data_IF_120931693579
#
_entry.id   IF_120931693579
#
_cell.length_a   1.000
_cell.length_b   1.000
_cell.length_c   1.000
_cell.angle_alpha   90.00
_cell.angle_beta   90.00
_cell.angle_gamma   90.00
#
_symmetry.space_group_name_H-M   'P 1'
#
loop_
_entity.id
_entity.type
_entity.pdbx_description
1 polymer ?
#
# COMPACT_ATOMS: atom_id res chain seq x y z
N UNK A 1 1.14 16.70 -21.15
CA UNK A 1 2.69 16.06 -20.68
C UNK A 1 2.24 15.08 -19.59
N UNK A 2 2.74 14.17 -19.10
CA UNK A 2 2.54 13.00 -18.57
C UNK A 2 2.82 13.39 -17.15
N UNK A 3 2.41 13.30 -15.92
CA UNK A 3 2.19 13.69 -14.32
C UNK A 3 4.26 13.03 -13.73
N UNK A 4 4.59 13.83 -13.68
CA UNK A 4 6.20 13.09 -12.86
C UNK A 4 6.25 12.95 -11.50
N UNK A 5 6.61 12.30 -10.93
CA UNK A 5 6.23 12.16 -9.31
C UNK A 5 7.51 11.69 -8.56
N UNK A 6 8.38 12.39 -7.68
CA UNK A 6 9.31 11.82 -7.24
C UNK A 6 8.60 10.17 -6.42
N UNK A 7 9.64 9.20 -6.70
CA UNK A 7 9.31 8.24 -6.17
C UNK A 7 10.14 7.41 -5.02
N UNK A 8 9.57 7.50 -3.85
CA UNK A 8 10.71 6.81 -2.24
C UNK A 8 9.99 5.54 -2.00
N UNK A 9 10.47 4.49 -2.57
CA UNK A 9 10.31 3.04 -2.52
C UNK A 9 10.54 2.89 -0.91
N UNK A 10 11.96 3.52 -0.63
CA UNK A 10 11.83 3.11 0.98
C UNK A 10 12.60 1.37 0.59
N UNK A 11 12.96 1.01 2.11
CA UNK A 11 13.73 0.09 1.95
C UNK A 11 13.12 -1.85 1.55
N UNK A 12 11.56 -1.17 2.35
CA UNK A 12 10.83 -2.42 2.35
C UNK A 12 10.66 -2.84 0.54
N UNK A 13 10.05 -1.95 -0.22
CA UNK A 13 10.02 -2.05 -1.47
C UNK A 13 11.51 -2.71 -2.29
N UNK A 14 12.26 -2.25 -1.76
CA UNK A 14 13.21 -2.84 -2.59
C UNK A 14 14.09 -4.13 -1.92
N UNK A 15 13.43 -5.07 -1.00
CA UNK A 15 13.64 -5.64 -0.30
C UNK A 15 12.73 -6.58 -0.48
N UNK A 16 11.86 -6.76 0.66
CA UNK A 16 11.10 -7.82 1.03
C UNK A 16 9.31 -7.57 -0.05
N UNK A 17 9.08 -6.42 -0.15
CA UNK A 17 7.95 -6.08 -0.87
C UNK A 17 8.20 -5.46 -2.67
N UNK A 18 9.15 -6.51 -3.46
CA UNK A 18 9.50 -6.16 -4.60
C UNK A 18 8.57 -5.65 -5.69
N UNK A 19 7.53 -6.80 -5.32
CA UNK A 19 6.52 -7.50 -6.01
C UNK A 19 5.23 -5.99 -5.88
N UNK A 20 5.75 -5.13 -4.94
CA UNK A 20 4.48 -3.98 -5.15
C UNK A 20 5.44 -2.60 -5.25
N UNK A 21 6.68 -2.61 -5.47
CA UNK A 21 7.57 -1.99 -6.44
C UNK A 21 6.89 -1.86 -7.62
N UNK A 22 7.20 -3.20 -8.23
CA UNK A 22 7.51 -3.77 -9.49
C UNK A 22 5.99 -3.63 -10.20
N UNK A 23 4.49 -3.56 -9.52
CA UNK A 23 2.96 -3.44 -10.02
C UNK A 23 2.73 -1.72 -9.52
N UNK A 24 3.11 -1.23 -8.43
CA UNK A 24 2.88 0.14 -8.26
C UNK A 24 3.58 1.02 -9.92
N UNK A 25 4.47 0.63 -10.06
CA UNK A 25 5.43 1.16 -11.36
C UNK A 25 4.80 1.06 -12.85
N UNK A 26 4.61 -0.63 -13.05
CA UNK A 26 3.50 -0.71 -14.17
C UNK A 26 2.16 -0.44 -14.23
N UNK A 27 2.16 0.08 -13.12
CA UNK A 27 0.12 0.55 -12.81
C UNK A 27 0.46 1.72 -13.18
N UNK A 28 1.17 2.66 -12.61
CA UNK A 28 1.54 4.21 -13.16
C UNK A 28 2.10 4.83 -14.50
N UNK A 29 2.59 4.18 -14.75
CA UNK A 29 2.76 4.08 -16.02
C UNK A 29 1.30 3.64 -17.15
N UNK A 30 0.77 2.25 -16.88
CA UNK A 30 -0.10 2.55 -17.35
C UNK A 30 -1.63 3.26 -17.39
N UNK A 31 -1.02 4.38 -16.18
CA UNK A 31 -1.83 5.28 -15.50
C UNK A 31 -1.39 6.84 -16.57
N UNK A 32 -0.04 6.72 -17.13
CA UNK A 32 0.17 8.40 -17.39
C UNK A 32 0.79 8.93 -16.62
N UNK A 33 1.62 8.15 -15.72
CA UNK A 33 2.20 9.08 -14.18
C UNK A 33 3.50 8.14 -14.31
N UNK A 34 4.90 9.35 -14.68
CA UNK A 34 5.98 8.95 -14.80
C UNK A 34 6.33 9.07 -13.19
N UNK A 35 6.94 7.88 -12.87
CA UNK A 35 7.57 7.87 -11.55
C UNK A 35 9.19 7.98 -11.62
N UNK A 36 9.98 8.93 -10.70
CA UNK A 36 11.16 9.40 -10.81
C UNK A 36 11.72 8.96 -9.56
N UNK A 37 12.30 7.79 -9.40
CA UNK A 37 13.20 7.86 -7.82
C UNK A 37 14.06 8.43 -7.53
N UNK A 38 13.92 9.06 -6.13
CA UNK A 38 14.54 9.86 -6.02
C UNK A 38 16.36 8.89 -5.85
N UNK A 39 17.23 10.13 -5.75
CA UNK A 39 18.69 9.48 -6.37
C UNK A 39 18.79 9.50 -4.94
N UNK A 40 19.25 8.29 -4.80
CA UNK A 40 20.70 8.23 -3.23
C UNK A 40 19.67 8.56 -1.78
N UNK A 41 18.77 7.70 -1.95
CA UNK A 41 17.29 8.20 -0.90
C UNK A 41 18.18 6.87 0.05
N UNK A 42 18.14 7.32 1.69
CA UNK A 42 18.18 6.60 2.90
C UNK A 42 17.32 5.99 3.46
N UNK A 43 17.14 4.99 4.38
CA UNK A 43 16.26 4.40 5.29
C UNK A 43 15.08 5.87 5.83
N UNK A 44 13.65 5.81 6.22
CA UNK A 44 13.33 6.55 6.57
C UNK A 44 13.68 6.44 8.52
N UNK A 45 14.17 5.64 8.57
CA UNK A 45 14.58 5.62 10.38
C UNK A 45 13.02 4.77 10.86
N UNK A 46 12.20 4.07 10.40
CA UNK A 46 10.91 3.56 10.52
C UNK A 46 10.77 4.05 11.59
N UNK A 47 10.39 2.46 12.81
CA UNK A 47 10.18 2.50 14.23
C UNK A 47 11.46 2.94 14.97
N UNK A 48 12.26 2.42 15.13
CA UNK A 48 13.44 2.40 15.91
C UNK A 48 14.14 3.84 15.95
N UNK A 49 14.25 4.82 14.56
CA UNK A 49 14.98 5.99 14.83
C UNK A 49 14.13 6.79 15.77
N UNK A 50 13.24 6.31 15.46
CA UNK A 50 12.32 8.11 16.35
C UNK A 50 12.25 7.60 17.75
N UNK A 51 12.29 6.37 17.88
CA UNK A 51 12.52 5.88 19.57
C UNK A 51 13.48 5.91 20.08
N UNK A 52 14.73 6.26 19.16
CA UNK A 52 16.05 6.60 19.92
C UNK A 52 16.43 8.60 20.01
N UNK A 53 16.00 8.79 18.96
CA UNK A 53 16.51 9.96 18.40
C UNK A 53 15.07 10.72 17.49
N UNK A 54 14.40 11.13 17.94
CA UNK A 54 13.14 12.02 17.23
C UNK A 54 13.59 13.03 16.26
N UNK A 55 14.36 13.93 16.49
CA UNK A 55 15.73 14.57 15.96
C UNK A 55 15.84 14.17 14.50
N UNK A 56 16.94 12.79 14.93
CA UNK A 56 17.44 12.33 13.96
C UNK A 56 16.98 11.35 12.91
N UNK A 57 15.28 10.84 13.52
CA UNK A 57 14.71 10.02 12.91
C UNK A 57 14.12 11.25 12.00
N UNK A 58 13.64 12.39 12.28
CA UNK A 58 13.17 13.52 11.12
C UNK A 58 13.83 13.65 10.07
N UNK A 59 15.53 14.20 10.30
CA UNK A 59 16.38 14.60 9.77
C UNK A 59 16.54 13.14 8.63
N UNK A 60 16.47 12.23 8.92
CA UNK A 60 17.00 10.64 7.80
C UNK A 60 15.61 10.83 7.13
N UNK A 61 14.30 11.31 7.21
CA UNK A 61 13.32 11.23 6.66
C UNK A 61 13.35 12.32 5.48
N UNK A 62 13.57 13.42 6.15
CA UNK A 62 14.03 15.00 5.80
C UNK A 62 14.66 15.20 4.43
N UNK A 63 15.74 14.33 4.84
CA UNK A 63 17.12 14.06 3.81
C UNK A 63 16.63 13.54 2.19
N UNK A 64 15.49 12.51 2.23
CA UNK A 64 14.90 12.26 1.36
C UNK A 64 13.87 13.57 0.51
N UNK A 65 13.25 13.93 1.28
CA UNK A 65 12.37 15.44 1.20
C UNK A 65 13.20 16.37 0.51
N UNK A 66 14.27 16.64 0.70
CA UNK A 66 15.33 17.61 0.55
C UNK A 66 16.06 17.26 -0.77
N UNK A 67 16.53 15.91 -0.87
CA UNK A 67 16.53 15.81 -2.10
C UNK A 67 15.82 15.63 -3.58
N UNK A 68 14.55 15.49 -2.94
CA UNK A 68 13.45 15.62 -3.57
C UNK A 68 12.90 16.50 -4.31
N UNK A 69 12.83 17.71 -3.36
CA UNK A 69 12.93 19.41 -3.81
C UNK A 69 14.32 19.98 -4.00
N UNK A 70 15.39 18.96 -4.41
CA UNK A 70 16.93 19.90 -4.70
C UNK A 70 17.08 19.66 -6.54
N UNK A 71 15.96 18.29 -6.58
CA UNK A 71 15.58 17.69 -7.81
C UNK A 71 14.15 18.67 -9.14
N UNK A 72 13.66 19.41 -8.02
CA UNK A 72 12.33 19.90 -9.04
C UNK A 72 11.45 19.49 -8.40
N UNK A 73 10.89 18.45 -7.71
CA UNK A 73 9.85 17.63 -7.40
C UNK A 73 8.79 18.55 -6.50
N UNK A 74 7.64 18.56 -6.28
CA UNK A 74 6.80 18.80 -5.71
C UNK A 74 5.51 17.95 -4.75
N UNK A 75 6.21 16.71 -5.77
CA UNK A 75 5.10 15.92 -5.44
C UNK A 75 6.38 14.55 -4.67
N UNK A 76 6.30 14.38 -3.66
CA UNK A 76 7.06 12.53 -3.05
C UNK A 76 5.90 11.75 -3.01
N UNK A 77 6.29 10.43 -3.69
CA UNK A 77 4.90 9.31 -2.99
C UNK A 77 5.93 8.01 -2.63
N UNK A 78 4.89 7.59 -1.78
CA UNK A 78 5.64 6.07 -1.01
C UNK A 78 4.69 5.01 -1.56
N UNK A 79 5.33 4.18 -1.11
CA UNK A 79 4.14 2.77 -0.87
C UNK A 79 4.20 2.54 0.46
N UNK A 80 5.20 2.62 1.04
CA UNK A 80 4.97 2.42 2.59
C UNK A 80 4.48 3.02 3.71
N UNK A 81 2.91 2.54 4.28
CA UNK A 81 2.71 3.97 5.37
C UNK A 81 3.56 4.32 6.05
N UNK A 82 5.17 3.56 6.90
CA UNK A 82 5.72 3.95 7.72
C UNK A 82 6.75 5.35 7.52
N UNK A 83 7.35 4.72 6.06
CA UNK A 83 7.85 5.61 5.06
C UNK A 83 6.96 7.13 5.08
N UNK A 84 5.59 7.17 4.75
CA UNK A 84 4.25 8.16 4.56
C UNK A 84 4.65 8.71 6.05
N UNK A 85 4.46 8.20 7.16
CA UNK A 85 4.22 8.68 8.44
C UNK A 85 5.63 9.65 9.14
N UNK A 86 7.13 8.83 8.40
CA UNK A 86 8.27 9.31 8.62
C UNK A 86 8.57 10.92 8.26
N UNK A 87 8.33 10.73 6.47
CA UNK A 87 8.04 12.13 5.84
C UNK A 87 7.39 13.20 6.13
N UNK A 88 6.04 12.82 6.59
CA UNK A 88 5.10 14.32 7.34
C UNK A 88 5.77 14.58 8.99
N UNK A 89 6.26 13.44 9.41
CA UNK A 89 6.69 14.17 10.43
C UNK A 89 7.91 14.71 10.31
N UNK A 90 9.09 14.49 8.93
CA UNK A 90 9.68 15.39 9.21
C UNK A 90 9.88 17.10 9.15
N UNK A 91 8.58 17.38 8.17
CA UNK A 91 7.99 18.31 7.91
C UNK A 91 7.35 19.11 8.95
N UNK A 92 6.70 18.36 9.98
CA UNK A 92 6.66 18.70 11.61
C UNK A 92 7.65 19.12 12.05
N UNK A 93 8.78 18.66 12.21
CA UNK A 93 9.57 18.67 12.77
C UNK A 93 10.34 19.91 12.28
N UNK A 94 10.50 20.07 11.19
CA UNK A 94 11.32 21.06 10.26
C UNK A 94 10.43 22.31 10.68
N UNK A 95 9.04 22.24 11.04
CA UNK A 95 8.49 23.41 10.91
C UNK A 95 8.59 24.31 12.30
N UNK A 96 8.07 22.87 14.07
CA UNK A 96 9.01 23.14 15.02
C UNK A 96 10.18 23.56 15.55
N UNK A 97 11.33 22.76 15.04
CA UNK A 97 12.58 23.45 15.03
C UNK A 97 13.49 23.47 14.22
N UNK A 98 13.36 24.00 12.92
CA UNK A 98 13.54 24.73 12.29
C UNK A 98 15.64 24.51 12.06
N UNK A 99 16.50 25.32 13.16
CA UNK A 99 17.40 25.52 12.98
C UNK A 99 17.87 23.88 13.44
N UNK A 100 17.74 23.04 14.53
CA UNK A 100 18.22 22.07 15.27
C UNK A 100 17.80 21.41 13.90
N UNK A 101 16.91 21.25 13.06
CA UNK A 101 16.75 20.10 11.80
C UNK A 101 17.57 20.56 10.85
N UNK A 102 17.95 22.00 10.70
CA UNK A 102 18.36 22.29 9.11
C UNK A 102 20.34 22.21 9.85
N UNK A 103 20.95 22.49 10.47
CA UNK A 103 21.82 21.93 11.22
C UNK A 103 22.22 20.08 11.40
N UNK A 104 21.41 19.78 11.53
CA UNK A 104 21.64 18.26 11.63
C UNK A 104 21.28 17.92 9.96
N UNK A 105 20.31 18.28 9.38
CA UNK A 105 20.47 18.02 7.82
C UNK A 105 21.65 18.10 6.93
N UNK A 106 22.14 19.32 7.03
CA UNK A 106 22.93 20.00 6.11
C UNK A 106 22.74 19.64 4.77
N UNK A 107 21.51 20.26 4.37
CA UNK A 107 20.79 20.24 3.30
C UNK A 107 20.20 21.39 3.14
N UNK A 108 20.00 22.49 1.84
CA UNK A 108 18.39 23.28 2.27
C UNK A 108 17.07 22.18 2.43
N UNK A 109 16.32 22.59 2.67
CA UNK A 109 14.97 22.37 3.08
C UNK A 109 13.92 23.00 2.97
N UNK A 110 12.80 23.12 2.31
CA UNK A 110 11.86 23.95 2.72
C UNK A 110 10.41 23.34 3.23
N UNK A 111 10.30 22.45 3.47
CA UNK A 111 9.16 21.57 3.92
C UNK A 111 8.07 22.00 2.99
N UNK A 112 7.65 22.27 1.61
CA UNK A 112 6.51 22.54 0.95
C UNK A 112 6.15 21.51 0.07
N UNK A 113 6.91 20.53 -0.03
CA UNK A 113 7.00 19.30 -1.10
C UNK A 113 5.52 18.47 -0.55
N UNK A 114 4.80 18.02 -1.55
CA UNK A 114 3.46 17.53 -0.75
C UNK A 114 4.22 15.80 -0.69
N UNK A 115 3.65 15.23 -0.08
CA UNK A 115 3.92 13.85 0.70
C UNK A 115 2.10 12.93 0.74
N UNK A 116 2.39 11.95 -0.55
CA UNK A 116 1.16 11.37 -0.77
C UNK A 116 1.93 9.65 -0.53
N UNK A 117 0.60 8.97 -0.39
CA UNK A 117 0.74 7.46 -0.82
C UNK A 117 0.44 6.73 -1.58
N UNK A 118 0.19 5.65 -1.97
CA UNK A 118 -0.05 5.28 -2.85
C UNK A 118 -1.44 4.88 -3.41
N UNK A 119 -1.99 4.97 -1.94
CA UNK A 119 -3.26 5.01 -1.99
C UNK A 119 -4.50 5.85 -2.51
N UNK A 120 -3.86 7.20 -1.82
CA UNK A 120 -3.92 8.35 -2.03
C UNK A 120 -3.86 9.02 -3.23
N UNK A 121 -2.50 8.52 -4.54
CA UNK A 121 -2.61 8.96 -5.69
C UNK A 121 -3.49 8.64 -6.57
N UNK A 122 -3.91 6.90 -6.02
CA UNK A 122 -5.01 6.32 -6.50
C UNK A 122 -6.53 6.58 -6.76
N UNK A 123 -6.78 7.19 -5.23
CA UNK A 123 -8.26 8.08 -4.75
C UNK A 123 -8.23 9.13 -5.20
N UNK A 124 -7.76 10.43 -4.95
CA UNK A 124 -7.52 12.18 -5.05
C UNK A 124 -6.92 11.63 -6.57
N UNK A 125 -5.82 11.72 -6.92
CA UNK A 125 -5.00 11.68 -8.39
C UNK A 125 -5.78 11.75 -9.54
N UNK A 126 -5.95 10.21 -9.32
CA UNK A 126 -6.23 9.17 -10.47
C UNK A 126 -7.78 9.60 -10.49
N UNK A 127 -8.42 8.74 -9.46
CA UNK A 127 -10.08 8.78 -8.82
C UNK A 127 -10.92 7.54 -9.73
N UNK A 128 -11.74 7.17 -8.25
CA UNK A 128 -12.47 6.03 -8.80
C UNK A 128 -12.61 5.81 -10.09
N UNK A 129 -13.70 6.80 -10.46
CA UNK A 129 -14.35 7.02 -11.91
C UNK A 129 -13.25 6.84 -12.93
N UNK A 130 -12.31 7.06 -12.96
CA UNK A 130 -11.64 7.23 -14.02
C UNK A 130 -10.58 5.81 -13.99
N UNK A 131 -10.37 4.71 -13.19
CA UNK A 131 -10.20 3.40 -13.06
C UNK A 131 -11.07 2.35 -13.68
N UNK A 132 -12.57 2.69 -13.04
CA UNK A 132 -13.90 2.33 -13.40
C UNK A 132 -13.75 2.24 -15.13
N UNK A 133 -13.66 3.41 -15.82
CA UNK A 133 -13.75 3.66 -17.03
C UNK A 133 -12.52 2.31 -18.11
N UNK A 134 -11.52 2.79 -17.05
CA UNK A 134 -10.36 2.03 -17.93
C UNK A 134 -10.55 0.40 -17.67
N UNK A 135 -11.47 -0.69 -16.76
CA UNK A 135 -11.56 -1.81 -16.59
C UNK A 135 -11.45 -2.42 -17.57
N UNK A 136 -10.71 -3.71 -17.65
CA UNK A 136 -11.05 -4.57 -19.31
C UNK A 136 -11.67 -5.71 -18.64
N UNK A 137 -10.91 -6.22 -17.25
CA UNK A 137 -11.25 -7.43 -16.68
C UNK A 137 -11.95 -6.89 -14.89
N UNK A 138 -13.24 -7.00 -15.32
CA UNK A 138 -13.74 -6.71 -13.82
C UNK A 138 -13.68 -7.71 -13.04
N UNK A 139 -13.41 -7.48 -11.21
CA UNK A 139 -13.65 -8.56 -10.57
C UNK A 139 -15.34 -9.18 -10.01
N UNK A 140 -16.22 -8.67 -10.65
CA UNK A 140 -17.50 -9.02 -11.12
C UNK A 140 -17.78 -10.59 -10.18
N UNK A 141 -18.19 -10.60 -9.16
CA UNK A 141 -18.62 -11.64 -8.17
C UNK A 141 -17.31 -12.19 -7.37
N UNK A 142 -16.50 -11.26 -7.44
CA UNK A 142 -15.58 -11.72 -5.97
C UNK A 142 -15.67 -10.78 -5.10
N UNK A 143 -15.28 -11.11 -4.10
CA UNK A 143 -15.46 -10.49 -2.75
C UNK A 143 -14.11 -10.38 -2.08
N UNK A 144 -13.70 -8.94 -2.20
CA UNK A 144 -12.51 -8.38 -1.71
C UNK A 144 -12.97 -7.51 -0.35
N UNK A 145 -12.27 -7.78 0.65
CA UNK A 145 -12.39 -7.03 2.03
C UNK A 145 -11.21 -6.21 1.80
N UNK A 146 -11.32 -4.72 2.36
CA UNK A 146 -10.45 -3.69 2.10
C UNK A 146 -9.81 -3.66 3.44
N UNK A 147 -8.40 -3.52 3.58
CA UNK A 147 -7.27 -3.47 4.51
C UNK A 147 -6.00 -2.31 4.28
N UNK A 148 -6.89 -1.73 5.36
CA UNK A 148 -5.48 -0.20 5.40
C UNK A 148 -4.51 -0.73 6.57
N UNK A 149 -4.78 -1.57 7.07
CA UNK A 149 -3.98 -1.12 8.35
C UNK A 149 -4.17 0.38 9.13
N UNK A 150 -2.72 0.07 9.94
CA UNK A 150 -3.06 0.73 11.08
C UNK A 150 -2.55 2.43 10.53
N UNK A 151 -1.10 2.28 9.61
CA UNK A 151 -0.35 3.59 9.96
C UNK A 151 -0.99 4.75 8.28
N UNK A 152 -1.99 3.75 7.42
CA UNK A 152 -2.47 5.18 6.59
C UNK A 152 -3.56 5.65 6.96
N UNK A 153 -4.33 5.46 8.52
CA UNK A 153 -5.44 6.00 8.68
C UNK A 153 -5.46 6.80 9.98
N UNK A 154 -4.25 6.62 10.73
CA UNK A 154 -3.71 7.10 12.20
C UNK A 154 -1.92 6.88 12.27
N UNK A 155 -1.87 8.02 13.21
CA UNK A 155 -2.45 9.18 13.59
C UNK A 155 -3.20 10.05 12.88
N UNK A 156 -4.16 10.82 13.18
CA UNK A 156 -4.80 11.83 12.28
C UNK A 156 -4.20 12.84 11.65
N UNK A 157 -3.26 13.21 12.77
CA UNK A 157 -2.25 14.14 12.51
C UNK A 157 -1.10 14.03 11.25
N UNK A 158 -0.82 13.09 11.02
CA UNK A 158 0.16 12.73 9.83
C UNK A 158 -0.85 11.90 8.91
N UNK A 159 -1.91 10.96 9.41
CA UNK A 159 -2.70 10.46 7.79
C UNK A 159 -3.35 11.57 6.89
N UNK A 160 -4.22 12.34 7.31
CA UNK A 160 -4.70 13.78 6.90
C UNK A 160 -5.17 13.34 5.37
N UNK A 161 -5.73 12.27 5.24
CA UNK A 161 -5.96 11.43 3.82
C UNK A 161 -7.17 11.24 3.83
N UNK A 162 -7.66 10.07 4.95
CA UNK A 162 -8.86 9.25 4.74
C UNK A 162 -9.43 9.46 6.29
N UNK A 163 -10.75 8.67 6.87
CA UNK A 163 -11.10 8.85 8.18
C UNK A 163 -10.87 7.82 9.00
N UNK A 164 -9.77 8.26 9.92
CA UNK A 164 -9.18 7.36 10.92
C UNK A 164 -9.62 6.45 10.91
N UNK A 165 -10.86 6.37 11.58
CA UNK A 165 -11.84 5.08 12.22
C UNK A 165 -12.95 4.09 10.90
N UNK A 166 -13.15 4.57 10.06
CA UNK A 166 -13.97 4.58 9.06
C UNK A 166 -13.24 4.52 7.60
N UNK A 167 -12.35 4.65 7.30
CA UNK A 167 -11.56 4.68 5.59
C UNK A 167 -12.79 4.32 4.69
N UNK A 168 -12.53 4.77 3.57
CA UNK A 168 -13.83 4.12 2.20
C UNK A 168 -12.79 4.33 1.20
N UNK A 169 -11.57 4.92 1.04
CA UNK A 169 -10.69 4.83 -0.42
C UNK A 169 -10.52 4.24 -0.87
N UNK A 170 -9.98 3.11 0.15
CA UNK A 170 -10.01 1.32 -0.73
C UNK A 170 -11.03 0.73 -1.17
N UNK A 171 -12.14 0.84 -0.26
CA UNK A 171 -13.43 0.69 -0.87
C UNK A 171 -13.70 0.84 -1.83
N UNK A 172 -13.82 2.36 -2.32
CA UNK A 172 -14.24 2.98 -3.49
C UNK A 172 -13.70 2.36 -4.15
N UNK A 173 -11.98 2.34 -4.55
CA UNK A 173 -11.09 1.75 -6.03
C UNK A 173 -11.66 0.36 -5.79
N UNK A 174 -11.98 -0.64 -4.63
CA UNK A 174 -12.25 -1.96 -5.01
C UNK A 174 -13.61 -2.33 -5.96
N UNK A 175 -14.50 -1.14 -5.68
CA UNK A 175 -15.72 -1.10 -6.35
C UNK A 175 -15.50 -0.76 -7.81
N UNK A 176 -15.18 0.17 -7.95
CA UNK A 176 -14.02 0.65 -9.02
C UNK A 176 -13.90 -0.42 -10.23
N UNK A 177 -12.85 -1.37 -9.37
CA UNK A 177 -12.88 -2.51 -10.44
C UNK A 177 -13.78 -3.78 -10.29
N UNK A 178 -14.62 -3.23 -10.33
CA UNK A 178 -16.38 -4.19 -10.03
C UNK A 178 -16.50 -5.50 -8.79
N UNK A 179 -14.94 -5.44 -7.93
CA UNK A 179 -15.49 -6.64 -6.77
C UNK A 179 -16.50 -6.46 -5.48
N UNK A 180 -17.06 -6.95 -5.45
CA UNK A 180 -17.90 -7.09 -4.17
C UNK A 180 -17.14 -6.51 -2.99
N UNK A 181 -17.05 -5.31 -2.34
CA UNK A 181 -16.76 -5.09 -0.93
C UNK A 181 -17.28 -5.68 0.17
N UNK A 182 -17.44 -6.51 0.82
CA UNK A 182 -18.25 -6.79 1.87
C UNK A 182 -17.33 -5.99 3.24
N UNK A 183 -18.63 -5.50 4.42
CA UNK A 183 -18.57 -4.86 5.37
C UNK A 183 -17.23 -5.93 6.17
N UNK A 184 -16.04 -5.03 6.63
CA UNK A 184 -15.40 -5.48 7.31
C UNK A 184 -14.86 -4.58 8.30
N UNK A 185 -15.39 -5.20 9.71
CA UNK A 185 -15.19 -4.64 10.66
C UNK A 185 -13.33 -4.30 10.91
N UNK A 186 -12.43 -5.31 10.42
CA UNK A 186 -11.08 -5.16 10.99
C UNK A 186 -10.12 -4.54 9.65
N UNK A 187 -10.38 -3.17 8.88
CA UNK A 187 -10.15 -2.14 7.80
C UNK A 187 -8.65 -2.02 8.67
N UNK A 188 -8.88 -1.36 10.45
CA UNK A 188 -7.92 -0.27 10.55
C UNK A 188 -7.58 -0.77 11.53
N UNK A 189 -7.64 -2.58 11.79
CA UNK A 189 -6.76 -3.18 13.15
C UNK A 189 -5.57 -3.74 12.69
N UNK A 190 -4.79 -4.03 13.79
CA UNK A 190 -3.54 -3.85 13.75
C UNK A 190 -2.97 -5.45 13.00
N UNK A 191 -2.01 -5.38 12.56
CA UNK A 191 -1.96 -6.84 11.72
C UNK A 191 -1.10 -7.66 12.36
N UNK A 192 -0.04 -6.65 13.56
CA UNK A 192 1.05 -6.90 14.39
C UNK A 192 2.11 -7.33 14.09
N UNK A 193 2.56 -6.89 13.10
CA UNK A 193 4.31 -7.02 11.75
C UNK A 193 4.94 -6.41 12.74
N UNK A 194 5.31 -5.19 13.58
CA UNK A 194 5.74 -4.95 14.23
C UNK A 194 6.70 -5.63 15.44
N UNK A 195 5.56 -6.88 15.88
CA UNK A 195 6.01 -7.68 16.75
C UNK A 195 6.59 -8.77 16.04
N UNK A 196 6.61 -9.00 14.97
CA UNK A 196 6.85 -10.15 13.97
C UNK A 196 8.54 -10.88 14.28
N UNK A 197 9.36 -10.65 15.08
CA UNK A 197 10.67 -10.74 15.81
C UNK A 197 10.36 -11.40 17.09
N UNK A 198 9.80 -10.55 17.62
CA UNK A 198 9.75 -10.64 19.14
C UNK A 198 8.73 -11.20 19.75
N UNK A 199 7.65 -11.18 19.25
CA UNK A 199 6.23 -11.65 19.92
C UNK A 199 5.61 -12.26 19.02
N UNK A 200 5.91 -13.42 18.67
CA UNK A 200 5.21 -14.01 17.62
C UNK A 200 3.91 -14.93 17.72
N UNK A 201 3.52 -15.27 18.95
CA UNK A 201 2.37 -15.38 19.62
C UNK A 201 1.18 -13.95 19.12
N UNK A 202 2.10 -12.89 19.48
CA UNK A 202 0.94 -12.10 19.63
C UNK A 202 0.42 -11.84 18.01
N UNK A 203 1.83 -11.73 16.67
CA UNK A 203 1.36 -11.93 15.26
C UNK A 203 0.23 -13.15 15.04
N UNK A 204 0.64 -14.38 15.55
CA UNK A 204 -0.35 -15.56 15.26
C UNK A 204 -1.83 -14.79 15.32
N UNK A 205 -2.06 -14.23 16.83
CA UNK A 205 -3.62 -14.31 17.39
C UNK A 205 -3.88 -12.82 16.06
N UNK A 206 -3.16 -11.90 16.26
CA UNK A 206 -3.97 -10.56 15.67
C UNK A 206 -4.41 -11.14 13.86
N UNK A 207 -3.02 -11.44 13.17
CA UNK A 207 -3.24 -12.26 11.98
C UNK A 207 -4.31 -12.85 11.66
N UNK A 208 -4.23 -14.04 12.89
CA UNK A 208 -5.49 -14.69 12.11
C UNK A 208 -6.72 -14.81 12.42
N UNK A 209 -7.14 -13.21 13.73
CA UNK A 209 -8.29 -12.69 13.63
C UNK A 209 -8.78 -12.36 12.55
N UNK A 210 -7.75 -11.27 12.12
CA UNK A 210 -8.39 -10.69 10.27
C UNK A 210 -8.37 -11.78 9.56
N UNK A 211 -7.70 -12.60 8.97
CA UNK A 211 -7.86 -13.75 8.29
C UNK A 211 -9.40 -14.69 8.56
N UNK A 212 -9.73 -14.97 9.76
CA UNK A 212 -11.29 -15.66 10.24
C UNK A 212 -12.20 -14.66 9.68
N UNK A 213 -12.00 -13.43 10.41
CA UNK A 213 -13.19 -12.61 9.89
C UNK A 213 -13.24 -12.40 8.55
N UNK A 214 -12.78 -11.73 7.66
CA UNK A 214 -12.64 -11.97 6.02
C UNK A 214 -12.92 -13.19 5.66
N UNK A 215 -12.60 -14.58 6.33
CA UNK A 215 -13.15 -15.98 5.93
C UNK A 215 -14.66 -15.78 6.59
N UNK A 216 -15.45 -15.44 7.32
CA UNK A 216 -16.44 -15.33 7.89
C UNK A 216 -17.14 -14.50 6.84
N UNK A 217 -16.53 -13.36 6.60
CA UNK A 217 -17.59 -12.08 5.55
C UNK A 217 -17.70 -12.63 4.08
N UNK A 218 -17.24 -13.98 3.96
CA UNK A 218 -16.93 -14.15 2.73
C UNK A 218 -16.18 -14.12 1.38
N UNK A 219 -15.08 -13.23 1.91
CA UNK A 219 -14.04 -12.95 1.43
C UNK A 219 -13.43 -13.74 0.54
N UNK A 220 -13.25 -13.86 -0.94
CA UNK A 220 -12.29 -14.36 -1.97
C UNK A 220 -10.57 -14.31 -1.94
N UNK A 221 -10.31 -13.15 -0.97
CA UNK A 221 -9.03 -12.22 -1.19
C UNK A 221 -8.73 -11.12 0.14
N UNK A 222 -7.95 -10.42 0.28
CA UNK A 222 -7.77 -9.16 0.41
C UNK A 222 -7.03 -8.11 0.35
N UNK A 223 -7.33 -6.92 -0.15
CA UNK A 223 -6.91 -5.62 -0.80
C UNK A 223 -6.26 -4.97 0.08
N UNK A 224 -4.44 -4.84 0.26
CA UNK A 224 -3.35 -4.27 1.01
C UNK A 224 -3.13 -3.01 0.03
N UNK A 225 -2.47 -1.92 1.15
CA UNK A 225 -2.07 -0.91 0.34
C UNK A 225 -0.52 -0.20 1.38
N UNK A 226 -0.20 -1.83 2.52
CA UNK A 226 1.01 -1.87 2.73
C UNK A 226 1.89 -3.11 2.37
N UNK A 227 3.28 -2.58 2.36
CA UNK A 227 4.21 -3.64 2.27
C UNK A 227 4.47 -4.62 3.63
N UNK A 228 4.33 -3.87 5.16
CA UNK A 228 4.44 -5.19 6.05
C UNK A 228 3.25 -6.16 6.33
N UNK A 229 2.27 -4.93 5.99
CA UNK A 229 0.37 -5.83 6.75
C UNK A 229 0.35 -6.90 5.25
N UNK A 230 0.44 -6.84 4.31
CA UNK A 230 0.59 -7.43 3.32
C UNK A 230 1.79 -8.91 3.09
N UNK A 231 3.08 -8.72 3.75
CA UNK A 231 4.10 -9.77 4.00
C UNK A 231 3.60 -10.53 5.77
N UNK A 232 2.55 -9.64 6.29
CA UNK A 232 2.34 -10.91 7.71
C UNK A 232 0.88 -11.25 7.26
N UNK A 233 0.00 -11.02 6.52
CA UNK A 233 -1.11 -11.59 5.77
C UNK A 233 -0.68 -12.62 4.98
N UNK A 234 0.38 -12.90 4.61
CA UNK A 234 0.78 -13.68 3.52
C UNK A 234 1.47 -15.03 3.37
N UNK A 235 2.79 -14.25 4.46
CA UNK A 235 4.06 -15.03 4.10
C UNK A 235 3.67 -16.20 5.65
N UNK A 236 3.34 -15.25 6.73
CA UNK A 236 3.00 -15.78 8.09
C UNK A 236 1.81 -16.66 8.04
N UNK A 237 0.95 -16.98 6.67
CA UNK A 237 -0.45 -17.95 7.07
C UNK A 237 -0.18 -19.66 7.77
N UNK A 238 0.89 -20.15 7.40
CA UNK A 238 1.17 -21.53 7.87
C UNK A 238 1.66 -21.64 9.25
N UNK A 239 2.19 -20.47 10.28
CA UNK A 239 2.41 -19.77 11.45
C UNK A 239 0.96 -19.88 12.39
N UNK A 240 0.69 -18.82 11.57
CA UNK A 240 -1.50 -18.67 11.81
C UNK A 240 -2.16 -19.69 11.88
N UNK A 241 -2.02 -20.56 11.22
CA UNK A 241 -2.44 -21.89 10.69
C UNK A 241 -1.82 -22.52 11.50
N UNK A 242 -1.25 -22.89 12.08
CA UNK A 242 -0.43 -23.84 13.54
C UNK A 242 -0.93 -22.89 14.90
N UNK A 243 -1.45 -22.05 14.88
CA UNK A 243 -1.35 -21.12 16.25
C UNK A 243 -3.39 -21.33 16.45
N UNK A 244 -3.71 -21.02 15.15
CA UNK A 244 -5.22 -20.93 15.43
C UNK A 244 -6.00 -22.48 14.59
N UNK A 245 -4.76 -23.69 14.49
CA UNK A 245 -5.52 -24.73 14.16
C UNK A 245 -6.46 -24.98 12.71
N UNK A 246 -6.10 -23.77 11.87
CA UNK A 246 -6.69 -23.56 10.94
C UNK A 246 -6.28 -24.13 9.98
N UNK A 247 -6.71 -23.73 8.30
CA UNK A 247 -5.89 -24.09 7.02
C UNK A 247 -6.65 -22.73 6.05
N UNK A 248 -6.39 -21.33 6.42
CA UNK A 248 -6.01 -20.21 5.97
C UNK A 248 -5.08 -20.82 4.80
N UNK A 249 -5.87 -20.14 3.25
CA UNK A 249 -4.99 -20.21 2.03
C UNK A 249 -5.57 -18.88 1.38
N UNK A 250 -5.61 -17.58 2.36
CA UNK A 250 -6.25 -16.24 1.43
C UNK A 250 -5.13 -15.48 0.78
N UNK A 251 -5.65 -15.28 -0.17
CA UNK A 251 -4.70 -14.23 -1.11
C UNK A 251 -4.80 -13.14 -0.69
N UNK A 252 -3.63 -12.77 -0.46
CA UNK A 252 -3.51 -11.00 0.23
C UNK A 252 -2.81 -10.17 -1.35
N UNK A 253 -3.41 -9.59 -1.92
CA UNK A 253 -3.25 -8.99 -3.31
C UNK A 253 -2.78 -7.40 -2.67
N UNK A 254 -1.72 -6.58 -3.47
CA UNK A 254 -1.62 -4.89 -3.54
C UNK A 254 -2.96 -4.74 -4.00
N UNK A 255 -3.51 -3.42 -3.69
CA UNK A 255 -4.05 -2.91 -4.50
C UNK A 255 -3.82 -2.44 -5.74
N UNK A 256 -2.53 -2.09 -5.87
CA UNK A 256 -1.92 -1.96 -7.25
C UNK A 256 -1.60 -3.13 -8.34
N UNK A 257 -2.09 -4.30 -7.52
CA UNK A 257 -2.02 -5.73 -8.33
C UNK A 257 -3.74 -5.56 -8.77
N UNK A 258 -4.73 -5.51 -7.72
CA UNK A 258 -5.84 -5.60 -8.32
C UNK A 258 -6.29 -4.52 -9.43
N UNK A 259 -5.84 -3.59 -9.06
CA UNK A 259 -6.31 -2.42 -10.56
C UNK A 259 -5.39 -2.85 -11.58
N UNK A 260 -4.10 -3.39 -11.19
CA UNK A 260 -3.41 -3.21 -12.36
C UNK A 260 -4.34 -4.75 -13.12
N UNK A 261 -4.56 -5.64 -12.98
CA UNK A 261 -4.94 -6.70 -13.31
C UNK A 261 -6.27 -6.11 -13.93
N UNK A 262 -7.17 -5.46 -13.23
CA UNK A 262 -8.70 -5.05 -13.83
C UNK A 262 -8.18 -4.08 -15.38
N UNK A 263 -7.28 -3.53 -15.43
CA UNK A 263 -7.24 -2.40 -16.06
C UNK A 263 -6.26 -3.63 -17.71
N UNK A 264 -6.25 -4.65 -17.32
CA UNK A 264 -5.35 -5.50 -18.37
C UNK A 264 -3.69 -5.48 -18.32
N UNK A 265 -3.23 -5.41 -17.54
CA UNK A 265 -2.04 -5.79 -17.21
C UNK A 265 -1.69 -6.95 -16.43
N UNK A 266 -0.50 -7.69 -17.47
CA UNK A 266 -0.26 -9.08 -17.35
C UNK A 266 0.13 -9.27 -15.81
N UNK A 267 -0.59 -10.70 -15.16
CA UNK A 267 -0.15 -10.94 -13.84
C UNK A 267 1.59 -11.19 -13.76
N UNK A 268 2.15 -11.45 -14.43
CA UNK A 268 3.59 -11.66 -14.57
C UNK A 268 4.28 -10.15 -14.30
N UNK A 269 3.80 -9.61 -14.71
CA UNK A 269 4.14 -7.99 -14.88
C UNK A 269 3.79 -7.12 -13.96
N UNK A 270 2.89 -7.37 -13.01
CA UNK A 270 2.06 -7.13 -11.30
C UNK A 270 3.13 -7.89 -10.57
N UNK A 271 3.97 -8.89 -10.54
CA UNK A 271 4.55 -9.75 -9.80
C UNK A 271 3.61 -10.84 -8.95
N UNK A 272 2.44 -11.15 -9.52
CA UNK A 272 1.73 -11.83 -8.38
C UNK A 272 1.90 -13.18 -8.68
N UNK A 273 2.73 -13.74 -9.15
CA UNK A 273 4.09 -15.01 -8.75
C UNK A 273 4.68 -15.04 -7.19
N UNK A 274 5.12 -14.21 -7.30
CA UNK A 274 6.01 -13.94 -5.67
C UNK A 274 5.31 -13.86 -4.44
N UNK A 275 4.06 -13.64 -4.60
CA UNK A 275 2.69 -13.73 -3.55
C UNK A 275 3.31 -15.40 -3.04
N UNK A 276 3.03 -15.33 -1.90
CA UNK A 276 3.35 -16.54 -0.86
C UNK A 276 1.84 -17.47 -1.12
N UNK A 277 0.84 -16.91 -1.00
CA UNK A 277 -0.62 -17.17 -1.33
C UNK A 277 -0.54 -16.97 -2.68
N UNK A 278 -1.15 -17.98 -3.56
CA UNK A 278 -1.02 -17.82 -4.96
C UNK A 278 -2.68 -17.40 -5.34
N UNK A 279 -2.36 -16.34 -5.91
CA UNK A 279 -3.92 -15.57 -6.47
C UNK A 279 -4.52 -16.53 -7.63
N UNK A 280 -3.56 -17.51 -8.20
CA UNK A 280 -4.30 -17.63 -9.78
C UNK A 280 -5.28 -17.85 -9.71
N UNK A 281 -6.05 -18.74 -8.75
CA UNK A 281 -7.72 -19.57 -9.25
C UNK A 281 -7.74 -18.22 -9.09
N UNK A 282 -8.04 -17.14 -8.57
CA UNK A 282 -9.01 -15.77 -8.64
C UNK A 282 -8.48 -15.70 -9.48
N UNK A 283 -7.85 -14.93 -10.03
CA UNK A 283 -7.22 -14.17 -11.15
C UNK A 283 -7.66 -15.06 -12.38
N UNK A 284 -7.53 -16.09 -12.73
CA UNK A 284 -8.08 -17.33 -13.86
C UNK A 284 -9.52 -17.00 -13.64
N UNK A 285 -10.11 -16.94 -12.94
CA UNK A 285 -11.92 -17.25 -12.52
C UNK A 285 -12.16 -15.91 -13.53
N UNK A 286 -11.32 -14.86 -12.97
CA UNK A 286 -11.92 -13.49 -13.95
C UNK A 286 -11.63 -13.78 -15.40
N UNK A 287 -10.87 -14.04 -15.73
CA UNK A 287 -10.60 -13.55 -17.18
C UNK A 287 -11.58 -14.94 -17.85
N UNK A 288 -11.85 -15.51 -17.40
CA UNK A 288 -13.09 -16.88 -17.98
C UNK A 288 -14.36 -16.28 -18.01
N UNK A 289 -14.36 -15.42 -16.99
CA UNK A 289 -15.86 -14.53 -16.30
C UNK A 289 -16.27 -13.76 -17.85
N UNK A 290 -14.65 -13.38 -18.48
CA UNK A 290 -14.78 -11.87 -19.23
C UNK A 290 -15.01 -12.59 -20.79
N UNK A 291 -14.16 -13.48 -21.31
CA UNK A 291 -14.14 -14.36 -22.37
C UNK A 291 -15.69 -14.59 -22.33
N UNK A 292 -16.39 -15.52 -21.93
CA UNK A 292 -17.56 -15.76 -21.63
C UNK A 292 -19.28 -14.73 -22.16
N UNK A 293 -18.82 -13.91 -21.35
CA UNK A 293 -19.43 -12.10 -21.71
C UNK A 293 -19.44 -11.70 -22.54
N UNK A 294 -18.19 -11.47 -23.26
CA UNK A 294 -18.14 -10.91 -24.64
C UNK A 294 -18.32 -11.90 -25.59
N UNK A 295 -18.38 -13.35 -25.53
CA UNK A 295 -18.81 -14.70 -26.42
C UNK A 295 -20.65 -14.23 -26.47
N UNK A 296 -21.53 -13.47 -25.54
CA UNK A 296 -22.62 -13.28 -25.12
C UNK A 296 -22.99 -12.37 -25.73
N UNK A 297 -22.23 -11.14 -25.80
CA UNK A 297 -22.69 -10.03 -26.62
C UNK A 297 -22.81 -9.59 -28.05
N UNK A 298 -21.99 -10.93 -28.94
CA UNK A 298 -21.83 -10.70 -30.30
C UNK A 298 -22.87 -11.87 -30.91
N UNK A 299 -24.13 -12.11 -30.16
CA UNK A 299 -25.52 -13.00 -30.81
C UNK A 299 -26.53 -12.30 -30.54
#
# INVERSE_FOLDING_TARGET
>A
MAKRIAYYPGCSCSGMAIEYDQSTRVLCDALGIELVEISDWNCCGSTPAHSYDPLLGAALAGRNLAIAEAQGFDVVMTPCPSCLRGLKNAVKVYEERKQDFLDLLQMPFSGRIRIISVLQLLYEDVGPETIKNRVQYPFTGKAIVPYYGCLLTRPPEFAQFDDPENPVSLDELLRAVGATVPDFAYKTECCGAAYGVTENDIVGKLTGRLLDMARRVGADAVGVACPLCQQNLDLRQSQVNRYWRTKFRMPILYITQVIGYALGIDSERLGTKKLFISPDALLRDICKHFEKVDESHLG
#
